data_IF_974373958802
#
_entry.id   IF_974373958802
#
_cell.length_a   1.000
_cell.length_b   1.000
_cell.length_c   1.000
_cell.angle_alpha   90.00
_cell.angle_beta   90.00
_cell.angle_gamma   90.00
#
_symmetry.space_group_name_H-M   'P 1'
#
loop_
_entity.id
_entity.type
_entity.pdbx_description
1 polymer ?
#
# COMPACT_ATOMS: atom_id res chain seq x y z
N UNK A 1 -8.44 14.16 2.11
CA UNK A 1 -7.67 14.39 0.97
C UNK A 1 -6.70 12.84 0.95
N UNK A 2 -7.06 12.14 -0.38
CA UNK A 2 -6.04 10.50 -0.73
C UNK A 2 -5.28 10.89 -1.73
N UNK A 3 -3.88 9.92 -2.21
CA UNK A 3 -2.74 10.73 -2.76
C UNK A 3 -2.50 8.86 -3.29
N UNK A 4 -2.27 8.49 -4.81
CA UNK A 4 -2.18 7.77 -5.28
C UNK A 4 -1.81 7.62 -6.47
N UNK A 5 -0.55 8.44 -6.52
CA UNK A 5 1.05 8.53 -8.02
C UNK A 5 1.66 7.96 -7.70
N UNK A 6 1.82 6.28 -8.06
CA UNK A 6 3.09 6.07 -8.22
C UNK A 6 3.89 4.99 -6.77
N UNK A 7 2.45 4.99 -5.92
CA UNK A 7 2.41 3.57 -4.53
C UNK A 7 3.26 2.38 -4.61
N UNK A 8 4.18 2.29 -4.50
CA UNK A 8 4.81 0.60 -4.80
C UNK A 8 4.68 0.09 -3.99
N UNK A 9 5.32 0.51 -2.46
CA UNK A 9 6.02 -0.11 -1.54
C UNK A 9 5.20 0.40 -0.37
N UNK A 10 5.21 -0.69 1.48
CA UNK A 10 4.55 0.07 2.30
C UNK A 10 5.26 1.06 2.90
N UNK A 11 6.58 2.09 2.95
CA UNK A 11 7.35 2.77 3.46
C UNK A 11 7.37 4.35 2.15
N UNK A 12 6.99 4.02 1.22
CA UNK A 12 6.33 5.25 0.57
C UNK A 12 4.66 5.18 0.95
N UNK A 13 3.65 4.25 0.74
CA UNK A 13 2.71 4.51 1.95
C UNK A 13 2.69 5.38 3.36
N UNK A 14 3.76 4.56 3.64
CA UNK A 14 3.92 5.23 5.34
C UNK A 14 4.38 6.75 5.03
N UNK A 15 4.94 7.49 4.01
CA UNK A 15 5.26 8.62 4.10
C UNK A 15 4.50 9.57 3.59
N UNK A 16 3.38 8.96 3.09
CA UNK A 16 2.16 9.98 2.35
C UNK A 16 0.97 9.99 3.31
N UNK A 17 0.99 8.54 4.12
CA UNK A 17 -0.14 8.88 5.25
C UNK A 17 0.28 9.75 5.96
N UNK A 18 1.35 10.33 6.15
CA UNK A 18 1.87 11.35 6.96
C UNK A 18 1.37 12.55 7.15
N UNK A 19 0.78 12.58 5.68
CA UNK A 19 0.35 13.95 5.44
C UNK A 19 -1.16 14.03 4.65
N UNK A 20 -1.78 12.97 4.26
CA UNK A 20 -3.18 12.68 3.80
C UNK A 20 -3.47 11.62 4.46
N UNK A 21 -5.01 11.83 4.48
CA UNK A 21 -5.94 11.33 5.04
C UNK A 21 -6.04 9.54 4.23
N UNK A 22 -5.93 9.33 3.24
CA UNK A 22 -5.70 8.44 2.42
C UNK A 22 -4.25 8.43 1.74
N UNK A 23 -4.11 6.54 1.49
CA UNK A 23 -2.89 5.97 0.12
C UNK A 23 -4.11 5.30 -0.59
N UNK A 24 -3.72 5.57 -1.93
CA UNK A 24 -4.02 4.67 -2.87
C UNK A 24 -3.10 3.90 -3.89
N UNK A 25 -3.17 2.33 -3.36
CA UNK A 25 -2.05 1.68 -4.38
C UNK A 25 -2.54 0.70 -5.36
N UNK A 26 -2.73 1.09 -6.67
CA UNK A 26 -2.64 -0.05 -7.64
C UNK A 26 -1.98 -0.79 -8.62
N UNK A 27 -0.95 0.11 -8.67
CA UNK A 27 0.42 -0.55 -9.69
C UNK A 27 0.88 -1.58 -9.35
N UNK A 28 1.45 -1.47 -7.72
CA UNK A 28 1.65 -2.59 -7.02
C UNK A 28 1.31 -4.44 -7.27
N UNK A 29 -0.53 -3.87 -6.94
CA UNK A 29 -1.40 -4.99 -6.78
C UNK A 29 -1.67 -5.53 -8.61
N UNK A 30 -1.15 -4.22 -9.31
CA UNK A 30 -1.37 -4.88 -11.09
C UNK A 30 0.44 -6.09 -11.53
N UNK A 31 0.86 -5.51 -10.80
CA UNK A 31 2.68 -6.07 -10.77
C UNK A 31 2.47 -6.87 -10.00
N UNK A 32 1.64 -7.53 -8.87
CA UNK A 32 1.67 -8.70 -8.17
C UNK A 32 0.85 -9.59 -9.35
N UNK A 33 -0.52 -9.39 -9.81
CA UNK A 33 -1.64 -9.92 -10.54
C UNK A 33 -0.30 -10.28 -11.62
N UNK A 34 0.21 -9.69 -12.54
CA UNK A 34 0.78 -9.99 -13.72
C UNK A 34 1.58 -10.51 -13.39
N UNK A 35 2.30 -10.97 -12.56
CA UNK A 35 3.42 -11.83 -12.14
C UNK A 35 3.18 -13.27 -12.02
N UNK A 36 2.11 -13.40 -11.30
CA UNK A 36 1.60 -14.94 -10.73
C UNK A 36 -0.15 -15.15 -11.14
N UNK A 37 -0.19 -14.35 -12.46
CA UNK A 37 -1.98 -14.64 -12.48
C UNK A 37 -3.25 -15.30 -12.00
N UNK A 38 -3.84 -16.22 -12.21
CA UNK A 38 -4.54 -16.75 -11.23
C UNK A 38 -4.28 -17.04 -9.88
N UNK A 39 -2.38 -17.17 -9.69
CA UNK A 39 -2.51 -17.94 -8.62
C UNK A 39 -1.92 -16.43 -7.70
N UNK A 40 -2.50 -15.11 -7.87
CA UNK A 40 -2.26 -14.25 -7.46
C UNK A 40 -2.77 -13.62 -5.64
N UNK A 41 -3.77 -14.48 -5.84
CA UNK A 41 -4.75 -14.18 -4.80
C UNK A 41 -3.95 -14.13 -3.30
N UNK A 42 -2.96 -15.46 -2.86
CA UNK A 42 -2.38 -15.09 -1.84
C UNK A 42 -1.12 -14.53 -2.08
N UNK A 43 -0.38 -13.73 -3.02
CA UNK A 43 0.27 -12.93 -2.95
C UNK A 43 -0.11 -11.52 -2.49
N UNK A 44 -1.42 -10.96 -2.98
CA UNK A 44 -2.12 -9.70 -2.87
C UNK A 44 -2.61 -10.07 -1.61
N UNK A 45 -3.28 -11.34 -0.99
CA UNK A 45 -3.38 -10.76 0.75
C UNK A 45 -2.34 -11.15 1.75
N UNK A 46 -0.86 -11.19 0.92
CA UNK A 46 0.05 -11.46 2.01
C UNK A 46 0.78 -9.80 1.78
N UNK A 47 0.65 -8.84 0.66
CA UNK A 47 1.24 -7.61 0.09
C UNK A 47 0.13 -6.86 0.91
N UNK A 48 -0.98 -6.53 1.42
CA UNK A 48 -2.24 -6.26 1.77
C UNK A 48 -2.02 -5.23 3.38
N UNK A 49 -1.75 -6.23 4.40
CA UNK A 49 -1.05 -6.08 6.05
C UNK A 49 -0.38 -5.56 6.05
N UNK A 50 1.13 -5.62 4.88
CA UNK A 50 2.24 -4.97 4.90
C UNK A 50 1.69 -2.96 4.58
N UNK A 51 1.28 -3.00 3.77
CA UNK A 51 0.93 -1.55 3.59
C UNK A 51 -0.51 -0.96 4.83
N UNK A 52 -1.40 -1.74 5.28
CA UNK A 52 -1.83 -1.19 6.20
C UNK A 52 -0.90 -1.11 7.65
N UNK A 53 -0.18 -2.16 7.67
CA UNK A 53 0.46 -1.66 9.17
C UNK A 53 1.35 -0.37 9.04
N UNK A 54 2.13 -0.04 7.72
CA UNK A 54 2.95 1.03 7.48
C UNK A 54 1.74 2.22 7.84
N UNK A 55 1.03 2.17 7.03
CA UNK A 55 0.02 3.60 7.19
C UNK A 55 -0.45 3.35 8.59
N UNK A 56 -1.20 2.54 9.64
CA UNK A 56 -1.44 2.95 10.56
C UNK A 56 -0.34 3.65 11.54
N UNK A 57 0.78 2.26 11.60
CA UNK A 57 2.50 3.20 12.58
C UNK A 57 2.36 4.56 11.52
N UNK A 58 2.01 4.65 10.52
CA UNK A 58 2.45 6.39 10.49
C UNK A 58 1.56 7.40 10.73
N UNK A 59 0.60 6.97 11.16
CA UNK A 59 -0.68 7.60 11.58
C UNK A 59 -0.69 8.06 12.79
N UNK A 60 0.00 6.96 14.08
CA UNK A 60 0.23 6.56 15.51
C UNK A 60 0.71 7.76 15.86
N UNK A 61 2.19 7.96 14.93
CA UNK A 61 3.40 8.60 15.26
C UNK A 61 3.74 10.17 14.80
N UNK A 62 2.18 10.36 14.20
CA UNK A 62 1.94 11.34 13.38
C UNK A 62 0.65 12.71 14.61
N UNK A 63 0.31 11.79 15.69
CA UNK A 63 -0.67 12.16 16.37
C UNK A 63 -0.02 12.38 17.67
#
# INVERSE_FOLDING_TARGET
MAVGFGVRTPEQAAQIAKVADGVLVGSAFIDIIAAHGDAAGPHVEAFTPTLADAIHSAKESAA
#
